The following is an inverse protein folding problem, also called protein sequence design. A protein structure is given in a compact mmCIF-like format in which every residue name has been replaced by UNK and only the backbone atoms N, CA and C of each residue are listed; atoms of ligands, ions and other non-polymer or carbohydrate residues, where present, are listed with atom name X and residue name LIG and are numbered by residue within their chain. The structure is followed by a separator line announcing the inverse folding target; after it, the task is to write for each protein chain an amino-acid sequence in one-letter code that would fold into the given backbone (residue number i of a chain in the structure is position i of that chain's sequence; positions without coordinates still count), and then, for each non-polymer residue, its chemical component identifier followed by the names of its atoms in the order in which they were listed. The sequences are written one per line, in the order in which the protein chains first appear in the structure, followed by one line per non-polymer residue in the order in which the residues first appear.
data_IF_306610155696
#
_entry.id   IF_306610155696
#
_cell.length_a   1.000
_cell.length_b   1.000
_cell.length_c   1.000
_cell.angle_alpha   90.00
_cell.angle_beta   90.00
_cell.angle_gamma   90.00
#
_symmetry.space_group_name_H-M   'P 1'
#
loop_
_entity.id
_entity.type
_entity.pdbx_description
1 polymer ?
#
# COMPACT_ATOMS: atom_id res chain seq x y z
N UNK A 1 9.98 10.49 9.69
CA UNK A 1 8.80 10.77 9.26
C UNK A 1 9.06 10.82 7.51
N UNK A 2 9.69 12.01 7.06
CA UNK A 2 10.58 12.48 5.70
C UNK A 2 10.54 10.93 4.99
N UNK A 3 11.15 9.83 5.52
CA UNK A 3 11.50 8.71 4.46
C UNK A 3 10.70 7.77 4.47
N UNK A 4 9.32 7.75 4.61
CA UNK A 4 8.37 7.10 4.86
C UNK A 4 7.23 7.63 3.25
N UNK A 5 7.44 9.06 2.95
CA UNK A 5 6.81 9.77 1.53
C UNK A 5 7.96 9.53 0.62
N UNK A 6 9.13 9.20 0.76
CA UNK A 6 10.18 8.82 -0.20
C UNK A 6 10.44 7.67 -0.88
N UNK A 7 9.37 6.72 -0.25
CA UNK A 7 9.56 5.39 -1.05
C UNK A 7 8.34 5.34 -1.75
N UNK A 8 7.31 6.17 -1.96
CA UNK A 8 6.10 6.24 -3.05
C UNK A 8 6.83 5.81 -4.34
N UNK A 9 6.09 4.62 -4.64
CA UNK A 9 6.98 4.26 -5.74
C UNK A 9 5.75 4.85 -7.46
N UNK A 10 4.84 4.63 -6.52
CA UNK A 10 3.68 4.95 -7.59
C UNK A 10 3.66 6.34 -8.00
N UNK A 11 3.58 6.79 -9.16
CA UNK A 11 3.21 8.01 -9.69
C UNK A 11 1.94 7.89 -10.33
N UNK A 12 1.30 7.00 -10.46
CA UNK A 12 -0.05 6.56 -10.76
C UNK A 12 -1.12 5.81 -8.80
N UNK A 13 -1.77 5.92 -8.71
CA UNK A 13 -2.60 5.25 -7.23
C UNK A 13 -1.90 3.77 -7.67
N UNK A 14 -1.84 3.45 -6.63
CA UNK A 14 -1.73 1.59 -6.50
C UNK A 14 -3.10 1.13 -6.73
N UNK A 15 -2.90 -0.40 -7.41
CA UNK A 15 -3.97 -0.61 -7.85
C UNK A 15 -5.18 -1.38 -6.99
N UNK A 16 -4.17 -1.99 -5.87
CA UNK A 16 -4.73 -2.41 -4.23
C UNK A 16 -5.24 -1.09 -3.50
N UNK A 17 -4.86 -0.02 -3.74
CA UNK A 17 -5.92 1.33 -3.06
C UNK A 17 -6.46 1.22 -3.49
N UNK A 18 -6.92 1.31 -4.79
CA UNK A 18 -8.54 1.17 -5.55
C UNK A 18 -9.48 0.39 -4.91
N UNK A 19 -9.15 -0.86 -5.07
CA UNK A 19 -9.84 -1.87 -4.71
C UNK A 19 -10.38 -1.81 -3.24
N UNK A 20 -9.17 -1.62 -2.54
CA UNK A 20 -9.78 -1.58 -0.92
C UNK A 20 -10.39 -0.14 -0.77
N UNK A 21 -10.69 0.99 -1.23
CA UNK A 21 -11.59 2.33 -1.41
C UNK A 21 -12.92 1.52 -2.08
N UNK A 22 -12.98 1.31 -2.94
CA UNK A 22 -13.98 0.58 -3.14
C UNK A 22 -15.33 -0.43 -2.13
N UNK A 23 -13.88 -1.54 -1.41
CA UNK A 23 -14.61 -1.78 -0.69
C UNK A 23 -15.00 -1.44 1.11
N UNK A 24 -14.23 -0.38 0.87
CA UNK A 24 -14.27 0.54 2.27
C UNK A 24 -15.42 1.32 2.11
N UNK A 25 -16.02 1.79 0.92
CA UNK A 25 -16.88 3.10 0.60
C UNK A 25 -18.04 1.88 0.77
N UNK A 26 -18.46 0.23 -0.01
CA UNK A 26 -19.05 -0.61 0.67
C UNK A 26 -19.80 -0.64 1.75
N UNK A 27 -18.74 -0.71 2.96
CA UNK A 27 -18.56 -1.46 4.08
C UNK A 27 -19.08 -0.26 5.01
N UNK A 28 -18.17 1.26 4.76
CA UNK A 28 -19.10 2.57 5.25
C UNK A 28 -20.45 2.64 5.20
N UNK A 29 -21.21 2.28 4.07
CA UNK A 29 -22.21 2.59 3.49
C UNK A 29 -23.19 0.85 4.69
N UNK A 30 -22.77 -0.23 4.86
CA UNK A 30 -23.32 -1.04 5.72
C UNK A 30 -22.97 -0.31 6.93
N UNK A 31 -22.49 -0.24 7.33
CA UNK A 31 -22.11 0.58 8.63
C UNK A 31 -22.55 2.03 9.15
N UNK A 32 -22.81 2.51 8.13
CA UNK A 32 -23.45 4.13 8.68
C UNK A 32 -23.04 4.80 8.82
N UNK A 33 -21.33 4.90 8.30
CA UNK A 33 -20.20 5.67 8.06
C UNK A 33 -19.89 6.65 7.13
N UNK A 34 -20.65 6.90 5.89
CA UNK A 34 -20.50 7.47 4.85
C UNK A 34 -19.96 8.59 4.81
N UNK A 35 -20.38 9.63 5.88
CA UNK A 35 -19.82 10.92 5.81
C UNK A 35 -18.70 11.31 6.55
N UNK A 36 -18.03 9.94 7.10
CA UNK A 36 -16.17 9.60 7.70
C UNK A 36 -15.62 9.33 6.25
N UNK A 37 -16.10 8.36 5.81
CA UNK A 37 -15.78 8.00 4.44
C UNK A 37 -15.07 9.03 3.20
N UNK A 38 -16.90 10.14 3.09
CA UNK A 38 -16.28 11.00 2.56
C UNK A 38 -15.62 12.02 2.75
N UNK A 39 -15.50 12.18 3.76
CA UNK A 39 -14.36 12.96 4.44
C UNK A 39 -12.68 12.49 3.74
N UNK A 40 -12.48 11.47 4.02
CA UNK A 40 -11.05 10.83 3.79
C UNK A 40 -11.13 10.91 2.15
N UNK A 41 -12.18 10.76 1.35
CA UNK A 41 -12.17 11.14 -0.04
C UNK A 41 -11.83 12.57 -0.08
N UNK A 42 -12.39 13.25 0.78
CA UNK A 42 -12.22 14.79 0.20
C UNK A 42 -10.00 15.07 1.06
N UNK A 43 -10.14 14.66 1.55
CA UNK A 43 -8.97 15.12 2.47
C UNK A 43 -7.40 14.18 1.47
N UNK A 44 -7.79 12.71 0.72
CA UNK A 44 -7.30 12.11 -0.49
C UNK A 44 -6.80 13.20 -1.23
N UNK A 45 -8.14 14.10 -2.07
CA UNK A 45 -7.88 14.68 -3.24
C UNK A 45 -7.52 16.15 -2.74
N UNK A 46 -7.55 16.74 -1.67
CA UNK A 46 -7.34 18.01 -0.83
C UNK A 46 -5.25 17.84 -0.89
N UNK A 47 -5.15 16.66 -0.38
CA UNK A 47 -3.43 16.53 -0.16
C UNK A 47 -2.60 16.33 -1.52
N UNK A 48 -3.58 15.40 -2.23
CA UNK A 48 -2.45 15.54 -3.62
C UNK A 48 -2.45 16.79 -4.39
N UNK A 49 -3.85 17.78 -4.50
CA UNK A 49 -3.60 18.59 -5.33
C UNK A 49 -2.98 20.04 -4.42
N UNK A 50 -2.55 20.06 -3.08
CA UNK A 50 -1.80 20.87 -2.09
C UNK A 50 -0.27 20.50 -2.54
N UNK A 51 0.11 19.32 -2.58
CA UNK A 51 1.28 18.57 -2.24
C UNK A 51 1.86 18.95 -4.11
N UNK A 52 0.99 19.02 -5.26
CA UNK A 52 1.73 19.29 -6.43
C UNK A 52 1.90 20.69 -6.42
N UNK A 53 1.15 21.50 -6.18
CA UNK A 53 0.96 23.49 -5.74
C UNK A 53 2.11 23.60 -5.11
N UNK A 54 2.92 22.71 -4.20
CA UNK A 54 3.75 23.17 -3.20
C UNK A 54 5.21 22.76 -3.29
N UNK A 55 5.29 21.42 -4.48
CA UNK A 55 6.70 21.23 -4.42
C UNK A 55 6.91 20.84 -5.77
N UNK A 56 5.92 21.92 -7.02
CA UNK A 56 6.13 22.37 -8.26
C UNK A 56 7.19 21.70 -9.24
N UNK A 57 7.38 20.34 -8.80
CA UNK A 57 8.67 19.17 -8.97
C UNK A 57 7.70 18.25 -10.25
N UNK A 58 6.87 18.66 -10.46
CA UNK A 58 6.12 18.15 -11.71
C UNK A 58 6.37 16.29 -10.99
N UNK A 59 6.42 16.20 -10.21
CA UNK A 59 5.95 14.43 -9.51
C UNK A 59 4.10 14.45 -8.91
N UNK A 60 3.56 13.78 -9.99
CA UNK A 60 2.54 13.54 -9.17
C UNK A 60 2.33 12.13 -7.45
N UNK A 61 1.98 12.73 -6.39
CA UNK A 61 1.79 11.98 -5.25
C UNK A 61 0.36 11.18 -5.30
N UNK A 62 -0.04 10.06 -5.40
CA UNK A 62 -0.50 8.92 -5.01
C UNK A 62 -1.06 8.81 -3.73
N UNK A 63 -2.56 7.81 -3.05
CA UNK A 63 -2.39 7.38 -1.94
C UNK A 63 -1.64 5.96 -2.51
N UNK A 64 -1.30 5.22 -0.82
CA UNK A 64 -1.11 4.00 -1.17
C UNK A 64 -2.10 3.04 -0.46
N UNK A 65 -2.57 1.87 -0.64
CA UNK A 65 -3.13 1.03 0.29
C UNK A 65 -3.05 0.88 1.68
N UNK A 66 -2.58 1.60 2.43
CA UNK A 66 -2.78 2.20 4.07
C UNK A 66 -3.29 3.00 4.10
N UNK A 67 -3.66 3.91 3.56
CA UNK A 67 -4.60 5.25 3.64
C UNK A 67 -6.08 4.65 3.92
N UNK A 68 -6.68 4.27 3.17
CA UNK A 68 -7.49 3.53 3.53
C UNK A 68 -7.78 2.58 4.53
N UNK A 69 -6.60 1.40 4.72
CA UNK A 69 -6.54 0.28 5.96
C UNK A 69 -7.17 0.52 7.20
N UNK A 70 -6.31 1.32 7.59
CA UNK A 70 -6.95 1.85 9.27
C UNK A 70 -8.20 2.06 9.21
N UNK A 71 -8.96 2.74 8.65
CA UNK A 71 -10.60 2.93 8.54
C UNK A 71 -11.15 1.57 8.45
N UNK A 72 -10.93 0.49 7.53
CA UNK A 72 -10.94 -0.63 7.20
C UNK A 72 -11.56 -1.91 8.82
N UNK A 73 -10.23 -1.96 8.99
CA UNK A 73 -9.70 -2.24 10.38
C UNK A 73 -10.65 -1.74 11.63
N UNK A 74 -10.52 -0.10 11.75
CA UNK A 74 -12.07 0.06 12.56
C UNK A 74 -13.36 0.00 12.29
N UNK A 75 -13.92 0.13 11.25
CA UNK A 75 -15.23 -0.63 11.09
C UNK A 75 -15.21 -2.00 11.27
N UNK A 76 -14.42 -2.70 11.04
CA UNK A 76 -14.54 -3.79 11.19
C UNK A 76 -13.73 -4.84 12.68
N UNK A 77 -14.07 -3.30 13.54
CA UNK A 77 -14.08 -3.66 15.19
C UNK A 77 -12.35 -4.21 15.19
N UNK A 78 -11.34 -4.06 14.76
CA UNK A 78 -9.97 -4.29 14.91
C UNK A 78 -9.62 -3.10 15.94
N UNK A 79 -9.01 -3.22 17.23
CA UNK A 79 -8.31 -2.44 18.25
C UNK A 79 -6.80 -1.54 17.28
N UNK A 80 -7.04 -0.38 17.59
CA UNK A 80 -5.90 0.44 16.99
C UNK A 80 -4.08 -0.18 17.46
N UNK A 81 -4.20 -0.91 17.98
CA UNK A 81 -3.32 -1.26 18.65
C UNK A 81 -1.79 -2.67 17.84
N UNK A 82 -3.67 -3.24 17.36
CA UNK A 82 -3.02 -4.69 16.58
C UNK A 82 -2.78 -4.16 14.88
N UNK A 83 -2.93 -3.01 14.65
CA UNK A 83 -2.71 -2.53 13.23
C UNK A 83 -1.12 -2.77 12.15
N UNK A 84 -0.08 -3.06 13.58
CA UNK A 84 0.66 -2.69 13.09
C UNK A 84 1.23 -3.80 13.08
N UNK A 85 0.71 -4.76 14.09
CA UNK A 85 1.29 -6.09 14.19
C UNK A 85 0.52 -6.92 12.91
N UNK A 86 -0.64 -6.46 12.51
CA UNK A 86 -1.21 -7.65 11.51
C UNK A 86 -0.27 -7.15 10.05
N UNK A 87 0.15 -5.71 10.22
CA UNK A 87 0.61 -5.30 9.14
C UNK A 87 2.12 -6.62 8.86
N UNK A 88 2.83 -6.49 10.15
CA UNK A 88 4.00 -7.09 10.27
C UNK A 88 3.74 -8.47 9.77
N UNK A 89 2.57 -9.21 10.11
CA UNK A 89 2.34 -10.80 10.09
C UNK A 89 1.97 -10.90 8.62
N UNK A 90 1.62 -9.92 8.02
CA UNK A 90 1.14 -10.03 6.67
C UNK A 90 2.13 -10.52 5.89
N UNK A 91 3.97 -9.67 6.16
CA UNK A 91 4.81 -9.93 5.63
C UNK A 91 5.91 -11.07 6.03
N UNK A 92 5.57 -11.94 6.94
CA UNK A 92 6.19 -12.60 7.67
C UNK A 92 6.62 -13.62 6.26
N UNK A 93 5.88 -13.72 5.54
CA UNK A 93 6.48 -14.87 4.33
C UNK A 93 7.20 -14.10 3.38
N UNK A 94 6.90 -13.25 3.10
CA UNK A 94 7.67 -12.45 2.58
C UNK A 94 9.16 -11.99 2.73
N UNK A 95 8.95 -11.72 4.23
CA UNK A 95 10.42 -11.59 4.95
C UNK A 95 11.25 -12.47 4.84
N UNK A 96 10.68 -14.23 5.33
CA UNK A 96 11.25 -15.00 5.18
C UNK A 96 12.10 -15.91 3.82
N UNK A 97 11.17 -15.44 2.67
CA UNK A 97 11.37 -15.39 1.21
C UNK A 97 12.98 -14.97 1.16
N UNK A 98 12.72 -13.35 1.44
CA UNK A 98 14.01 -13.26 1.08
C UNK A 98 15.21 -13.08 2.46
N UNK A 99 14.98 -13.56 3.46
CA UNK A 99 16.28 -13.90 4.21
C UNK A 99 16.73 -15.31 3.79
N UNK A 100 15.64 -16.20 3.38
CA UNK A 100 16.40 -17.55 2.63
C UNK A 100 17.23 -17.07 1.13
N UNK A 101 16.71 -16.31 0.48
CA UNK A 101 17.51 -15.82 -0.93
C UNK A 101 19.03 -15.33 -0.34
N UNK A 102 19.06 -14.16 0.99
CA UNK A 102 19.90 -14.08 1.06
C UNK A 102 21.42 -14.66 2.03
N UNK A 103 20.45 -15.76 2.53
CA UNK A 103 21.49 -17.03 2.97
C UNK A 103 22.05 -17.99 2.23
N UNK A 104 21.13 -18.03 1.03
CA UNK A 104 21.63 -18.66 -0.07
C UNK A 104 22.91 -17.95 -1.05
N UNK A 105 22.77 -16.31 -0.99
CA UNK A 105 23.69 -15.58 -2.13
C UNK A 105 25.25 -15.59 -1.11
N UNK A 106 26.48 -15.74 -2.02
CA UNK A 106 27.70 -15.43 -2.13
C UNK A 106 27.84 -14.68 -1.40
N UNK A 107 27.41 -13.71 -1.77
CA UNK A 107 27.58 -12.06 -1.15
C UNK A 107 27.61 -11.49 0.25
N UNK A 108 26.65 -12.11 0.89
CA UNK A 108 26.18 -12.06 2.28
C UNK A 108 25.89 -10.46 3.08
N UNK A 109 25.43 -9.85 1.79
CA UNK A 109 25.72 -8.01 1.57
C UNK A 109 24.26 -7.91 1.88
N UNK A 110 23.99 -6.77 2.62
CA UNK A 110 22.81 -5.52 2.25
C UNK A 110 22.49 -5.64 0.92
N UNK A 111 21.37 -6.29 0.63
CA UNK A 111 21.29 -5.68 -1.07
C UNK A 111 19.96 -4.42 -1.06
N UNK A 112 20.47 -3.65 -1.42
CA UNK A 112 19.67 -2.62 -1.60
C UNK A 112 19.33 -2.40 -3.64
N UNK A 113 17.70 -3.14 -3.77
CA UNK A 113 17.18 -3.43 -4.90
C UNK A 113 17.24 -2.04 -6.09
N UNK A 114 17.83 -2.26 -6.90
CA UNK A 114 16.98 -0.92 -8.12
C UNK A 114 15.79 -1.58 -8.11
N UNK A 115 14.76 -0.51 -8.39
CA UNK A 115 13.27 -1.47 -8.51
C UNK A 115 12.65 -1.24 -10.49
N UNK A 116 13.55 -2.23 -11.28
CA UNK A 116 13.62 -2.10 -12.37
C UNK A 116 13.13 -4.01 -12.63
N UNK A 117 12.01 -4.21 -13.32
CA UNK A 117 11.59 -5.39 -13.77
C UNK A 117 12.80 -5.95 -15.10
N UNK A 118 13.21 -6.94 -14.55
CA UNK A 118 14.15 -7.14 -15.77
C UNK A 118 13.65 -8.55 -16.48
N UNK A 119 12.54 -9.22 -16.38
CA UNK A 119 11.59 -9.99 -16.67
C UNK A 119 11.24 -9.77 -17.79
N UNK A 120 10.48 -10.65 -18.67
CA UNK A 120 9.50 -10.50 -19.76
C UNK A 120 8.12 -10.29 -19.00
N UNK A 121 7.12 -9.19 -19.17
CA UNK A 121 5.74 -9.62 -19.14
C UNK A 121 5.21 -10.95 -19.22
N UNK A 122 4.48 -11.63 -18.02
CA UNK A 122 4.28 -13.11 -17.84
C UNK A 122 2.83 -12.89 -18.01
N UNK A 123 2.15 -13.85 -18.68
CA UNK A 123 0.85 -14.16 -18.36
C UNK A 123 0.86 -14.65 -17.10
N UNK A 124 -0.50 -14.09 -16.53
CA UNK A 124 -1.21 -15.01 -15.38
C UNK A 124 -1.55 -15.63 -15.53
N UNK A 125 -1.10 -17.12 -14.95
CA UNK A 125 -1.30 -18.60 -14.90
C UNK A 125 -2.17 -18.79 -13.11
N UNK A 126 -3.24 -19.06 -13.84
CA UNK A 126 -4.07 -19.49 -12.40
C UNK A 126 -3.37 -20.27 -11.46
N UNK A 127 -3.69 -20.47 -10.25
CA UNK A 127 -2.79 -21.79 -9.35
C UNK A 127 -3.31 -22.82 -9.60
N UNK A 128 -4.55 -23.20 -10.10
CA UNK A 128 -5.02 -24.87 -10.41
C UNK A 128 -4.31 -24.95 -11.89
N UNK A 129 -3.46 -24.22 -12.60
CA UNK A 129 -3.08 -24.57 -13.90
C UNK A 129 -1.13 -24.75 -13.97
N UNK A 130 -0.82 -24.48 -12.87
CA UNK A 130 0.44 -23.84 -12.21
C UNK A 130 1.06 -25.21 -11.90
#
# INVERSE_FOLDING_TARGET
ASDVYKRQVYTISDPRALLLKELARDLAREKGRESEFAFLELLEERAIATFGRVKNNGKTVSSNIDFYSGFVYEMIGLPQEIFTPLFAMARIVGWCAHRNEELTFDGKRIIRPAYKNVLEELAYVPIKKR
#
